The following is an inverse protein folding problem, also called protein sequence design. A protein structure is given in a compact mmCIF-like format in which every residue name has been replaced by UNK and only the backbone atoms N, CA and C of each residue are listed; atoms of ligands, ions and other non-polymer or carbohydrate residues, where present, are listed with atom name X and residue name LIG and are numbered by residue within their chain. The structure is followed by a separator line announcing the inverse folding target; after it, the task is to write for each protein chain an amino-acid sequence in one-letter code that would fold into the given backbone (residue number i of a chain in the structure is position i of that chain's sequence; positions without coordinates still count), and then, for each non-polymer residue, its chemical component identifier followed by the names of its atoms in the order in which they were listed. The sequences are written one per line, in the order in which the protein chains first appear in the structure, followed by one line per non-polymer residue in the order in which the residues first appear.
data_IF_126365093912
#
_entry.id   IF_126365093912
#
_cell.length_a   1.000
_cell.length_b   1.000
_cell.length_c   1.000
_cell.angle_alpha   90.00
_cell.angle_beta   90.00
_cell.angle_gamma   90.00
#
_symmetry.space_group_name_H-M   'P 1'
#
loop_
_entity.id
_entity.type
_entity.pdbx_description
1 polymer ?
#
# COMPACT_ATOMS: atom_id res chain seq x y z
N UNK A 1 7.52 8.00 13.17
CA UNK A 1 6.15 8.83 12.76
C UNK A 1 7.25 8.68 11.49
N UNK A 2 6.09 7.96 10.34
CA UNK A 2 6.61 8.30 9.46
C UNK A 2 6.50 9.32 8.74
N UNK A 3 7.28 10.34 8.24
CA UNK A 3 7.36 11.41 7.83
C UNK A 3 7.16 12.01 5.87
N UNK A 4 6.86 10.88 5.15
CA UNK A 4 7.42 10.39 4.02
C UNK A 4 8.35 11.37 3.55
N UNK A 5 9.61 11.14 3.91
CA UNK A 5 10.54 11.85 3.68
C UNK A 5 11.34 11.52 2.76
N UNK A 6 11.43 9.84 2.27
CA UNK A 6 12.13 9.41 1.92
C UNK A 6 11.24 8.27 0.73
N UNK A 7 10.94 8.63 -0.39
CA UNK A 7 10.00 7.91 -1.11
C UNK A 7 10.26 7.01 -1.98
N UNK A 8 10.51 5.47 -1.87
CA UNK A 8 10.55 4.55 -3.22
C UNK A 8 9.58 4.42 -4.13
N UNK A 9 9.77 4.96 -5.49
CA UNK A 9 8.69 4.82 -6.38
C UNK A 9 9.30 3.71 -7.07
N UNK A 10 8.36 1.92 -7.42
CA UNK A 10 8.62 1.42 -8.10
C UNK A 10 8.04 1.48 -9.13
N UNK A 11 8.88 1.49 -10.46
CA UNK A 11 8.73 1.66 -11.57
C UNK A 11 8.33 0.55 -12.55
N UNK A 12 7.36 0.35 -13.27
CA UNK A 12 7.06 -0.57 -14.12
C UNK A 12 7.37 -0.63 -15.81
N UNK A 13 8.41 -1.18 -15.80
CA UNK A 13 8.65 -1.49 -17.50
C UNK A 13 7.95 -1.63 -18.87
N UNK A 14 6.77 -2.11 -18.33
CA UNK A 14 5.73 -2.45 -19.39
C UNK A 14 4.76 -1.39 -19.79
N UNK A 15 5.18 -0.30 -18.93
CA UNK A 15 3.90 1.38 -19.11
C UNK A 15 4.64 1.89 -19.26
N UNK A 16 4.66 3.19 -20.54
CA UNK A 16 5.31 4.56 -20.67
C UNK A 16 4.88 5.43 -19.73
N UNK A 17 3.25 5.25 -19.35
CA UNK A 17 3.03 6.28 -18.25
C UNK A 17 3.10 5.33 -16.86
N UNK A 18 3.60 6.40 -15.97
CA UNK A 18 4.39 6.07 -14.46
C UNK A 18 3.30 7.00 -13.79
N UNK A 19 1.97 6.31 -13.45
CA UNK A 19 1.08 7.18 -11.85
C UNK A 19 1.65 7.42 -10.97
N UNK A 20 2.44 6.49 -10.48
CA UNK A 20 3.16 6.41 -9.34
C UNK A 20 4.35 7.54 -8.88
N UNK A 21 5.16 7.42 -10.21
CA UNK A 21 6.19 8.58 -10.34
C UNK A 21 5.34 9.97 -10.27
N UNK A 22 4.26 10.18 -11.63
CA UNK A 22 3.44 11.36 -10.50
C UNK A 22 3.18 11.61 -9.42
N UNK A 23 2.54 10.76 -8.62
CA UNK A 23 2.01 10.92 -7.28
C UNK A 23 3.54 11.01 -6.60
N UNK A 24 4.62 10.52 -6.77
CA UNK A 24 5.72 10.82 -5.92
C UNK A 24 6.03 12.73 -5.71
N UNK A 25 5.88 13.10 -7.17
CA UNK A 25 6.50 14.24 -7.80
C UNK A 25 5.43 15.15 -7.34
N UNK A 26 3.88 14.42 -7.32
CA UNK A 26 2.97 15.28 -6.78
C UNK A 26 3.04 15.39 -4.97
N UNK A 27 3.59 14.67 -4.02
CA UNK A 27 4.07 14.42 -2.79
C UNK A 27 5.40 15.79 -2.99
N UNK A 28 6.22 15.81 -3.52
CA UNK A 28 7.43 16.25 -3.24
C UNK A 28 6.79 17.75 -3.27
N UNK A 29 6.05 18.06 -4.22
CA UNK A 29 5.72 19.15 -4.14
C UNK A 29 4.78 20.11 -2.89
N UNK A 30 4.50 18.96 -2.21
CA UNK A 30 3.71 19.41 -0.57
C UNK A 30 4.76 19.47 0.26
N UNK A 31 5.66 18.24 0.16
CA UNK A 31 6.24 17.81 1.68
C UNK A 31 7.56 17.66 1.38
N UNK A 32 8.25 18.27 0.24
CA UNK A 32 9.62 18.23 -0.08
C UNK A 32 10.36 16.94 0.12
N UNK A 33 9.60 15.86 -0.05
CA UNK A 33 10.35 14.69 -0.24
C UNK A 33 11.40 14.14 -0.70
N UNK A 34 12.20 13.43 -0.68
CA UNK A 34 13.29 12.74 -1.83
C UNK A 34 12.26 11.47 -2.41
N UNK A 35 12.94 11.31 -3.89
CA UNK A 35 12.23 10.21 -4.63
C UNK A 35 13.56 9.58 -5.01
N UNK A 36 12.93 8.30 -5.11
CA UNK A 36 13.90 7.70 -5.89
C UNK A 36 13.27 6.25 -6.58
N UNK A 37 13.77 6.54 -8.10
CA UNK A 37 12.96 5.71 -9.14
C UNK A 37 13.71 4.34 -9.05
N UNK A 38 13.19 3.23 -8.53
CA UNK A 38 13.62 1.92 -8.77
C UNK A 38 12.98 0.94 -9.84
N UNK A 39 13.50 0.43 -10.62
CA UNK A 39 13.62 -0.48 -11.61
C UNK A 39 14.18 -1.86 -10.89
N UNK A 40 13.48 -3.09 -10.67
CA UNK A 40 14.16 -4.53 -10.58
C UNK A 40 13.60 -5.13 -11.96
N UNK A 41 15.05 -5.56 -12.70
CA UNK A 41 14.80 -6.35 -14.00
C UNK A 41 15.35 -7.91 -13.68
N UNK A 42 14.75 -8.59 -14.50
CA UNK A 42 15.06 -10.04 -14.64
C UNK A 42 14.46 -10.54 -16.14
N UNK A 43 15.60 -10.98 -16.74
CA UNK A 43 15.36 -11.87 -18.27
C UNK A 43 16.06 -13.28 -18.04
N UNK A 44 14.72 -14.05 -17.65
CA UNK A 44 15.15 -15.46 -18.04
C UNK A 44 16.10 -15.95 -19.13
N UNK A 45 15.48 -15.52 -20.44
CA UNK A 45 16.02 -15.79 -21.28
C UNK A 45 17.75 -15.73 -21.34
N UNK A 46 18.12 -14.90 -20.86
CA UNK A 46 19.81 -14.46 -20.54
C UNK A 46 20.55 -15.35 -19.68
N UNK A 47 19.73 -15.89 -18.32
CA UNK A 47 20.60 -16.83 -17.96
C UNK A 47 20.34 -18.20 -18.13
N UNK A 48 19.42 -18.94 -19.03
CA UNK A 48 19.42 -19.83 -19.45
C UNK A 48 20.12 -20.45 -20.94
N UNK A 49 21.05 -19.12 -21.36
CA UNK A 49 21.79 -18.87 -22.72
C UNK A 49 23.02 -19.66 -22.33
N UNK A 50 23.15 -21.44 -22.08
CA UNK A 50 24.90 -22.15 -22.36
C UNK A 50 25.68 -21.32 -23.66
N UNK A 51 25.43 -20.95 -24.29
CA UNK A 51 26.01 -20.18 -25.15
C UNK A 51 27.18 -19.28 -24.83
N UNK A 52 26.58 -18.12 -24.09
CA UNK A 52 27.93 -17.58 -23.61
C UNK A 52 28.18 -18.30 -22.24
N UNK A 53 29.77 -17.56 -22.59
CA UNK A 53 31.06 -17.34 -21.21
C UNK A 53 30.17 -16.37 -20.42
N UNK A 54 30.60 -16.81 -18.80
CA UNK A 54 30.19 -15.56 -17.67
C UNK A 54 30.75 -14.46 -17.75
N UNK A 55 31.80 -13.81 -18.51
CA UNK A 55 31.60 -12.51 -18.80
C UNK A 55 30.45 -11.62 -19.53
N UNK A 56 30.69 -12.63 -20.98
CA UNK A 56 30.01 -11.94 -21.66
C UNK A 56 28.19 -11.91 -21.10
N UNK A 57 28.31 -12.93 -20.00
CA UNK A 57 26.58 -12.66 -19.41
C UNK A 57 26.71 -11.51 -18.79
N UNK A 58 27.86 -11.06 -17.81
CA UNK A 58 27.85 -10.32 -17.18
C UNK A 58 27.83 -8.72 -18.18
N UNK A 59 28.45 -8.89 -19.25
CA UNK A 59 28.76 -7.43 -20.41
C UNK A 59 27.24 -7.35 -20.91
N UNK A 60 26.52 -8.32 -21.03
CA UNK A 60 24.95 -8.11 -21.50
C UNK A 60 24.17 -7.98 -20.33
N UNK A 61 24.13 -8.59 -18.91
CA UNK A 61 23.38 -7.69 -17.73
C UNK A 61 23.93 -5.92 -17.89
N UNK A 62 24.82 -5.66 -17.98
CA UNK A 62 25.54 -4.49 -17.82
C UNK A 62 24.96 -3.50 -18.74
N UNK A 63 24.80 -4.34 -20.21
CA UNK A 63 24.47 -3.39 -21.26
C UNK A 63 22.25 -3.21 -21.24
N UNK A 64 21.83 -4.38 -20.15
CA UNK A 64 20.54 -4.07 -20.39
C UNK A 64 20.04 -3.36 -18.87
N UNK A 65 20.73 -3.15 -18.18
CA UNK A 65 20.69 -2.29 -17.07
C UNK A 65 21.15 -1.16 -17.42
N UNK A 66 22.09 -0.70 -18.12
CA UNK A 66 22.31 0.94 -18.49
C UNK A 66 21.56 1.22 -19.53
N UNK A 67 20.98 0.19 -20.33
CA UNK A 67 19.64 0.67 -21.58
C UNK A 67 18.66 1.16 -20.62
N UNK A 68 17.70 0.61 -19.56
CA UNK A 68 17.20 0.24 -18.69
C UNK A 68 16.94 1.53 -17.34
N UNK A 69 18.28 2.23 -17.09
CA UNK A 69 18.80 3.21 -16.32
C UNK A 69 18.42 4.01 -17.19
N UNK A 70 18.80 4.84 -18.72
CA UNK A 70 18.40 5.15 -19.40
C UNK A 70 16.70 6.00 -19.99
N UNK A 71 16.11 4.40 -20.03
CA UNK A 71 14.56 4.57 -20.45
C UNK A 71 13.99 5.07 -19.07
N UNK A 72 14.33 4.92 -17.95
CA UNK A 72 13.72 5.21 -16.22
C UNK A 72 14.19 6.65 -16.97
N UNK A 73 15.06 7.67 -16.63
CA UNK A 73 16.02 8.40 -16.73
C UNK A 73 15.00 9.43 -17.95
N UNK A 74 14.21 8.87 -18.97
CA UNK A 74 13.58 9.67 -20.26
C UNK A 74 12.30 9.86 -19.55
N UNK A 75 11.96 8.80 -18.41
CA UNK A 75 10.56 8.94 -18.21
C UNK A 75 10.38 9.77 -17.08
N UNK A 76 11.72 10.12 -16.68
CA UNK A 76 12.25 11.23 -15.43
C UNK A 76 12.42 12.66 -16.05
N UNK A 77 12.79 12.89 -17.17
CA UNK A 77 13.13 13.91 -17.36
C UNK A 77 12.51 15.44 -17.13
N UNK A 78 10.96 15.30 -17.88
CA UNK A 78 10.39 16.31 -17.71
C UNK A 78 10.36 16.93 -15.99
N UNK A 79 10.43 15.95 -14.95
CA UNK A 79 10.71 16.48 -13.79
C UNK A 79 12.19 16.79 -13.28
N UNK A 80 13.18 15.73 -13.26
CA UNK A 80 14.30 16.34 -13.67
C UNK A 80 14.53 18.03 -13.98
N UNK A 81 14.13 18.49 -15.18
CA UNK A 81 14.42 19.65 -15.63
C UNK A 81 13.56 20.24 -15.10
N UNK A 82 12.73 20.25 -14.48
CA UNK A 82 11.47 20.96 -13.32
C UNK A 82 12.65 21.50 -12.12
N UNK A 83 13.76 20.76 -11.73
CA UNK A 83 14.58 21.28 -10.70
C UNK A 83 14.04 19.80 -9.48
N UNK A 84 13.26 19.04 -9.35
CA UNK A 84 12.93 17.66 -8.61
C UNK A 84 14.11 16.49 -8.68
N UNK A 85 14.77 16.71 -7.47
CA UNK A 85 15.49 15.99 -7.31
C UNK A 85 15.23 14.07 -7.38
N UNK A 86 15.44 13.26 -8.64
CA UNK A 86 14.92 11.92 -8.89
C UNK A 86 16.29 10.52 -8.78
N UNK A 87 16.59 10.05 -7.67
CA UNK A 87 17.83 9.33 -8.04
C UNK A 87 17.08 8.17 -8.87
N UNK A 88 18.14 7.79 -9.75
CA UNK A 88 17.50 6.00 -10.74
C UNK A 88 18.23 5.45 -9.94
N UNK A 89 17.64 4.13 -10.18
CA UNK A 89 18.42 3.02 -9.86
C UNK A 89 17.66 1.75 -10.32
N UNK A 90 18.80 1.02 -11.16
CA UNK A 90 17.89 -0.36 -12.11
C UNK A 90 18.79 -1.44 -11.37
N UNK A 91 18.39 -2.48 -10.90
CA UNK A 91 18.99 -3.49 -10.32
C UNK A 91 18.35 -5.05 -11.30
N UNK A 92 19.77 -5.89 -11.28
CA UNK A 92 18.82 -7.60 -11.52
C UNK A 92 18.86 -7.81 -10.47
N UNK A 93 17.90 -8.63 -11.09
CA UNK A 93 17.17 -9.40 -9.50
C UNK A 93 15.79 -10.48 -10.30
N UNK A 94 15.84 -11.55 -9.91
CA UNK A 94 14.64 -12.45 -10.38
C UNK A 94 13.27 -12.57 -9.48
N UNK A 95 13.48 -11.62 -8.44
CA UNK A 95 12.14 -11.40 -7.11
C UNK A 95 12.15 -10.10 -7.26
N UNK A 96 11.53 -9.06 -8.03
CA UNK A 96 10.71 -8.03 -8.16
C UNK A 96 10.63 -7.26 -6.80
N UNK A 97 9.82 -8.38 -6.08
CA UNK A 97 8.94 -7.50 -4.55
C UNK A 97 10.32 -7.89 -3.30
N UNK A 98 11.61 -9.02 -3.36
CA UNK A 98 12.49 -8.75 -2.37
C UNK A 98 13.45 -7.71 -2.57
N UNK A 99 14.16 -7.18 -3.95
CA UNK A 99 14.75 -6.43 -4.81
C UNK A 99 14.28 -4.93 -4.14
N UNK A 100 12.71 -4.55 -3.93
CA UNK A 100 12.36 -3.72 -3.78
C UNK A 100 12.08 -3.41 -1.83
N UNK A 101 12.02 -4.54 -1.29
CA UNK A 101 11.83 -4.61 0.27
C UNK A 101 13.34 -4.37 0.52
N UNK A 102 14.42 -4.82 -0.11
CA UNK A 102 15.71 -4.70 0.08
C UNK A 102 16.43 -3.23 0.19
N UNK A 103 15.87 -2.65 -0.73
CA UNK A 103 16.29 -1.38 -0.71
C UNK A 103 15.48 -0.29 -0.14
N UNK A 104 14.04 -0.47 0.48
CA UNK A 104 13.37 -0.45 1.73
C UNK A 104 14.47 -0.47 2.70
N UNK A 105 15.08 -1.00 2.67
CA UNK A 105 15.55 -1.68 4.15
C UNK A 105 16.80 -0.87 4.58
N UNK A 106 17.51 -0.97 3.20
CA UNK A 106 19.47 -0.23 3.42
C UNK A 106 18.92 1.02 2.86
N UNK A 107 18.08 1.78 2.02
CA UNK A 107 17.96 3.00 2.09
C UNK A 107 17.09 3.84 3.13
N UNK A 108 16.89 2.71 4.17
CA UNK A 108 15.35 3.33 5.22
C UNK A 108 14.38 4.52 3.82
N UNK A 109 14.11 3.52 2.97
CA UNK A 109 12.54 4.34 2.58
C UNK A 109 11.68 4.40 3.55
N UNK A 110 10.33 5.54 3.74
CA UNK A 110 9.02 5.59 4.81
C UNK A 110 8.12 5.53 4.19
N UNK A 111 7.80 4.87 2.49
CA UNK A 111 7.19 4.99 1.52
C UNK A 111 7.16 3.93 0.70
N UNK A 112 6.73 3.04 0.18
CA UNK A 112 7.12 2.92 -1.23
C UNK A 112 5.62 3.42 -2.10
N UNK A 113 5.70 4.16 -3.09
CA UNK A 113 4.49 4.03 -3.86
C UNK A 113 4.80 3.06 -5.36
N UNK A 114 3.67 2.15 -5.95
CA UNK A 114 3.54 1.49 -7.03
C UNK A 114 2.56 1.60 -8.01
N UNK A 115 2.28 1.57 -9.07
CA UNK A 115 0.97 1.46 -9.95
C UNK A 115 0.65 0.14 -9.81
N UNK A 116 -1.14 0.72 -10.25
CA UNK A 116 -1.36 -1.07 -10.18
C UNK A 116 -1.81 -1.34 -11.47
N UNK A 117 -1.71 -2.60 -11.56
CA UNK A 117 -1.63 -3.12 -12.98
C UNK A 117 -3.34 -2.65 -13.37
N UNK A 118 -3.58 -1.98 -14.77
CA UNK A 118 -5.30 -2.04 -15.42
C UNK A 118 -5.35 -3.03 -16.77
N UNK A 119 -6.06 -3.77 -16.73
CA UNK A 119 -6.46 -4.39 -17.73
C UNK A 119 -7.59 -3.84 -18.50
N UNK A 120 -6.91 -3.09 -19.85
CA UNK A 120 -7.52 -2.76 -20.94
C UNK A 120 -8.82 -2.37 -21.38
N UNK A 121 -10.37 -3.37 -20.44
CA UNK A 121 -11.41 -3.01 -21.39
C UNK A 121 -12.51 -2.69 -20.13
N UNK A 122 -12.06 -2.82 -19.01
CA UNK A 122 -13.21 -3.16 -17.59
C UNK A 122 -13.03 -2.59 -16.96
N UNK A 123 -12.03 -1.53 -16.56
CA UNK A 123 -12.02 -0.91 -15.80
C UNK A 123 -11.07 -1.59 -14.27
N UNK A 124 -11.29 -2.80 -14.13
CA UNK A 124 -10.47 -4.03 -13.14
C UNK A 124 -8.91 -3.90 -13.26
N UNK A 125 -8.60 -3.65 -11.55
CA UNK A 125 -7.48 -3.75 -11.49
C UNK A 125 -7.11 -4.91 -10.88
N UNK A 126 -6.01 -5.46 -11.85
CA UNK A 126 -4.85 -6.85 -11.42
C UNK A 126 -4.10 -6.14 -10.36
N UNK A 127 -4.04 -6.92 -9.03
CA UNK A 127 -2.95 -6.92 -8.04
C UNK A 127 -1.79 -7.80 -9.21
N UNK A 128 -0.84 -7.61 -9.13
CA UNK A 128 0.18 -8.59 -9.22
C UNK A 128 1.04 -9.39 -8.52
N UNK A 129 1.88 -10.44 -8.56
CA UNK A 129 2.15 -11.23 -7.94
C UNK A 129 3.17 -10.12 -6.58
N UNK A 130 3.53 -9.42 -7.45
CA UNK A 130 5.18 -8.46 -6.77
C UNK A 130 3.93 -7.55 -5.79
N UNK A 131 3.02 -6.94 -5.77
CA UNK A 131 1.55 -6.13 -5.70
C UNK A 131 1.28 -6.44 -3.96
N UNK A 132 0.87 -7.98 -4.07
CA UNK A 132 0.62 -8.89 -2.67
C UNK A 132 1.81 -8.96 -2.00
N UNK A 133 3.15 -9.59 -2.56
CA UNK A 133 4.22 -9.58 -1.48
C UNK A 133 4.60 -8.26 -1.05
N UNK A 134 4.52 -7.46 -1.73
CA UNK A 134 5.01 -5.98 -0.99
C UNK A 134 3.63 -5.27 -0.11
N UNK A 135 2.39 -5.62 -0.34
CA UNK A 135 1.86 -5.44 0.66
C UNK A 135 1.14 -5.92 2.15
N UNK A 136 2.63 -7.45 1.60
CA UNK A 136 2.31 -8.60 3.42
C UNK A 136 3.51 -8.54 3.73
N UNK A 137 4.44 -7.85 3.19
CA UNK A 137 6.27 -8.42 3.24
C UNK A 137 7.22 -7.06 3.90
N UNK A 138 6.63 -5.71 3.00
CA UNK A 138 7.15 -4.37 3.00
C UNK A 138 7.05 -3.91 4.29
N UNK A 139 8.05 -3.52 5.25
CA UNK A 139 8.28 -2.73 6.47
C UNK A 139 7.82 -1.45 6.70
N UNK A 140 7.47 -0.69 5.03
CA UNK A 140 7.14 0.65 5.36
C UNK A 140 5.82 0.50 4.54
N UNK A 141 4.78 1.53 4.61
CA UNK A 141 3.79 1.58 4.19
C UNK A 141 3.55 1.82 2.21
N UNK A 142 3.06 1.21 2.25
CA UNK A 142 3.03 0.62 0.28
C UNK A 142 1.34 1.78 -0.18
N UNK A 143 2.00 2.23 -1.25
CA UNK A 143 0.41 3.22 -1.56
C UNK A 143 0.75 2.51 -2.85
N UNK A 144 -0.35 1.39 -3.18
CA UNK A 144 -1.24 1.36 -4.57
C UNK A 144 -1.46 2.74 -5.24
N UNK A 145 -0.94 2.81 -6.51
CA UNK A 145 -1.18 4.41 -7.49
C UNK A 145 -2.18 3.63 -7.97
N UNK A 146 -3.29 4.25 -8.66
CA UNK A 146 -4.52 4.16 -9.32
C UNK A 146 -4.43 5.15 -10.51
N UNK A 147 -4.65 5.34 -11.75
CA UNK A 147 -4.25 6.38 -12.72
C UNK A 147 -5.34 7.08 -12.70
N UNK A 148 -5.91 7.55 -11.57
CA UNK A 148 -6.85 8.60 -11.24
C UNK A 148 -6.14 10.06 -10.69
N UNK A 149 -6.19 11.36 -11.40
CA UNK A 149 -5.85 12.32 -10.73
C UNK A 149 -6.15 12.49 -9.19
N UNK A 150 -5.42 13.38 -8.27
CA UNK A 150 -5.53 13.66 -6.81
C UNK A 150 -6.78 14.67 -6.82
N UNK A 151 -7.74 14.61 -6.50
CA UNK A 151 -8.83 15.74 -6.63
C UNK A 151 -8.34 16.66 -5.61
N UNK A 152 -8.34 17.72 -5.54
CA UNK A 152 -8.45 18.87 -4.90
C UNK A 152 -9.55 19.16 -3.99
N UNK A 153 -9.09 19.31 -2.50
CA UNK A 153 -9.91 18.78 -1.47
C UNK A 153 -10.53 17.35 -1.58
N UNK A 154 -9.71 16.28 -1.91
CA UNK A 154 -10.01 15.08 -1.79
C UNK A 154 -10.17 14.17 -0.64
N UNK A 155 -10.95 13.21 -0.40
CA UNK A 155 -11.78 12.41 0.64
C UNK A 155 -10.54 11.04 0.98
N UNK A 156 -10.20 11.08 1.80
CA UNK A 156 -9.13 9.55 2.56
C UNK A 156 -10.14 8.98 3.26
N UNK A 157 -10.60 7.47 3.18
CA UNK A 157 -11.68 7.04 3.72
C UNK A 157 -10.47 5.64 4.48
N UNK A 158 -10.27 5.88 5.76
CA UNK A 158 -9.93 5.10 7.41
C UNK A 158 -10.60 3.85 7.30
N UNK A 159 -10.01 2.63 7.13
CA UNK A 159 -10.77 1.70 7.67
C UNK A 159 -10.47 1.22 9.01
N UNK A 160 -11.30 1.22 10.29
CA UNK A 160 -10.61 0.89 10.98
C UNK A 160 -11.12 -0.24 11.96
N UNK A 161 -10.59 -1.16 12.66
CA UNK A 161 -11.43 -2.17 13.11
C UNK A 161 -11.84 -2.14 14.82
N UNK A 162 -13.17 -2.00 14.62
CA UNK A 162 -14.07 -1.49 15.98
C UNK A 162 -14.14 -2.83 16.92
N UNK A 163 -14.29 -4.10 16.33
CA UNK A 163 -14.63 -5.27 16.87
C UNK A 163 -13.74 -5.85 17.75
N UNK A 164 -12.58 -5.80 17.99
CA UNK A 164 -11.44 -6.29 18.77
C UNK A 164 -11.17 -5.92 19.99
N UNK A 165 -11.14 -6.81 21.00
CA UNK A 165 -10.93 -6.20 22.27
C UNK A 165 -9.30 -6.28 22.61
N UNK A 166 -8.62 -6.47 21.11
CA UNK A 166 -7.45 -6.81 21.48
C UNK A 166 -6.48 -5.28 21.38
N UNK A 167 -5.59 -5.09 22.33
CA UNK A 167 -4.69 -3.47 22.28
C UNK A 167 -3.90 -3.35 20.57
N UNK A 168 -3.58 -4.44 20.41
CA UNK A 168 -2.56 -3.99 18.96
C UNK A 168 -3.48 -3.36 18.14
N UNK A 169 -4.81 -4.53 17.52
CA UNK A 169 -5.89 -3.29 16.81
C UNK A 169 -6.19 -2.20 17.53
N UNK A 170 -6.37 -1.76 18.70
CA UNK A 170 -6.64 -0.08 18.89
C UNK A 170 -4.93 0.93 18.79
N UNK A 171 -3.86 0.23 18.56
CA UNK A 171 -2.44 0.74 17.93
C UNK A 171 -2.86 1.09 17.01
N UNK A 172 -2.89 -0.18 15.97
CA UNK A 172 -3.31 0.22 14.52
C UNK A 172 -4.05 1.03 13.81
N UNK A 173 -5.58 1.07 14.57
CA UNK A 173 -6.15 2.14 14.22
C UNK A 173 -5.99 3.52 14.85
N UNK A 174 -4.79 3.77 15.88
CA UNK A 174 -4.25 4.91 16.02
C UNK A 174 -3.21 5.33 15.03
N UNK A 175 -2.64 4.40 14.72
CA UNK A 175 -1.65 4.59 13.62
C UNK A 175 -1.79 4.60 12.43
N UNK A 176 -3.08 4.16 11.68
CA UNK A 176 -3.85 3.95 10.67
C UNK A 176 -4.39 6.10 10.78
N UNK A 177 -5.03 6.42 11.68
CA UNK A 177 -5.21 7.59 11.77
C UNK A 177 -4.31 9.27 11.68
N UNK A 178 -3.20 8.29 12.48
CA UNK A 178 -1.96 9.68 12.67
C UNK A 178 -1.27 9.91 11.46
N UNK A 179 -0.92 9.12 10.64
CA UNK A 179 -0.59 9.24 9.24
C UNK A 179 -1.30 9.39 8.42
N UNK A 180 -2.92 8.82 8.05
CA UNK A 180 -3.50 9.77 7.34
C UNK A 180 -3.72 10.92 7.60
N UNK A 181 -4.12 12.17 8.88
CA UNK A 181 -3.97 12.92 9.36
C UNK A 181 -2.96 13.72 9.00
N UNK A 182 -1.92 14.03 9.45
CA UNK A 182 -0.83 14.17 8.78
C UNK A 182 -0.53 14.06 7.33
N UNK A 183 -0.88 13.49 6.58
CA UNK A 183 -0.87 13.36 5.33
C UNK A 183 -1.58 14.23 4.31
N UNK A 184 -2.63 13.97 4.93
CA UNK A 184 -4.15 15.11 4.90
C UNK A 184 -4.10 16.52 5.33
N UNK A 185 -3.03 16.66 6.31
CA UNK A 185 -2.69 17.68 6.24
C UNK A 185 -1.98 18.86 5.64
N UNK A 186 -1.26 17.77 4.95
CA UNK A 186 -0.15 18.35 3.73
C UNK A 186 -0.58 18.39 2.32
N UNK A 187 -1.50 17.35 2.23
CA UNK A 187 -2.12 17.16 1.01
C UNK A 187 -3.53 17.92 0.51
N UNK A 188 -3.69 19.27 0.02
CA UNK A 188 -4.81 19.86 -0.32
C UNK A 188 -6.36 19.85 0.55
N UNK A 189 -5.95 19.87 2.21
CA UNK A 189 -6.78 20.15 2.95
C UNK A 189 -8.22 18.66 2.63
N UNK A 190 -7.52 17.25 2.09
CA UNK A 190 -8.44 16.18 2.42
C UNK A 190 -8.88 16.05 3.66
N UNK A 191 -10.03 15.50 3.24
CA UNK A 191 -11.08 15.34 4.73
C UNK A 191 -10.66 13.55 4.63
N UNK A 192 -10.82 13.59 6.12
CA UNK A 192 -10.52 11.91 7.01
C UNK A 192 -11.64 11.66 7.19
N UNK A 193 -12.07 10.63 6.81
CA UNK A 193 -13.60 9.98 6.81
C UNK A 193 -12.72 8.56 7.60
N UNK A 194 -13.44 8.18 8.77
CA UNK A 194 -13.38 6.48 9.13
C UNK A 194 -14.98 6.08 8.59
N UNK A 195 -14.51 4.57 8.49
CA UNK A 195 -15.41 3.23 8.46
C UNK A 195 -15.02 2.07 9.52
N UNK A 196 -16.15 1.91 9.81
CA UNK A 196 -16.15 0.70 11.06
C UNK A 196 -17.21 -0.05 10.51
N UNK A 197 -17.21 -1.57 9.87
CA UNK A 197 -18.24 -2.48 9.41
C UNK A 197 -18.57 -3.86 10.76
N UNK A 198 -19.75 -4.12 10.67
CA UNK A 198 -20.00 -4.93 11.70
C UNK A 198 -20.65 -5.93 10.80
N UNK A 199 -20.36 -7.31 11.22
CA UNK A 199 -21.26 -7.93 10.56
C UNK A 199 -22.69 -8.28 10.94
N UNK A 200 -23.82 -9.27 9.87
CA UNK A 200 -24.93 -9.64 9.91
C UNK A 200 -24.92 -10.52 10.75
N UNK A 201 -26.06 -10.79 11.48
CA UNK A 201 -26.27 -12.38 12.23
C UNK A 201 -26.34 -13.26 11.12
N UNK A 202 -25.71 -14.08 11.43
CA UNK A 202 -25.37 -15.48 10.44
C UNK A 202 -27.07 -15.81 10.79
N UNK A 203 -27.38 -16.23 9.19
CA UNK A 203 -28.86 -16.75 9.09
C UNK A 203 -29.00 -18.30 9.68
N UNK A 204 -28.02 -18.91 9.89
CA UNK A 204 -28.24 -20.21 10.77
C UNK A 204 -28.66 -20.32 12.18
N UNK A 205 -27.77 -19.16 12.49
CA UNK A 205 -28.15 -18.76 14.30
C UNK A 205 -29.45 -18.38 14.59
N UNK A 206 -30.15 -17.78 13.20
CA UNK A 206 -31.77 -17.40 13.24
C UNK A 206 -32.50 -19.10 13.74
N UNK A 207 -32.13 -19.42 12.40
CA UNK A 207 -32.92 -21.04 12.39
C UNK A 207 -32.05 -22.12 13.37
N UNK A 208 -31.06 -22.05 14.06
CA UNK A 208 -30.77 -22.71 15.18
C UNK A 208 -31.60 -22.65 16.74
N UNK A 209 -31.85 -21.57 16.86
CA UNK A 209 -32.48 -20.79 17.97
C UNK A 209 -33.26 -20.16 17.63
N UNK A 210 -34.50 -20.72 17.54
CA UNK A 210 -36.03 -19.79 17.35
C UNK A 210 -36.18 -18.02 18.30
N UNK A 211 -35.67 -18.72 19.13
CA UNK A 211 -36.12 -17.76 20.38
C UNK A 211 -34.88 -16.52 20.55
N UNK A 212 -34.43 -16.69 19.61
CA UNK A 212 -32.92 -15.68 19.07
C UNK A 212 -33.57 -14.39 19.06
N UNK A 213 -33.45 -13.10 19.60
CA UNK A 213 -34.10 -12.22 19.10
C UNK A 213 -32.87 -11.44 18.23
N UNK A 214 -32.43 -11.85 16.94
CA UNK A 214 -31.58 -11.09 16.01
C UNK A 214 -31.57 -9.61 16.12
N UNK A 215 -32.46 -9.12 16.30
CA UNK A 215 -32.79 -7.65 16.17
C UNK A 215 -32.33 -6.42 17.89
N UNK A 216 -32.47 -7.22 18.53
CA UNK A 216 -31.60 -7.06 19.97
C UNK A 216 -30.10 -7.12 19.98
N UNK A 217 -29.67 -8.62 19.79
CA UNK A 217 -28.42 -8.68 19.58
C UNK A 217 -27.26 -7.73 18.25
N UNK A 218 -28.30 -7.18 17.18
CA UNK A 218 -27.47 -6.67 16.11
C UNK A 218 -27.82 -5.13 16.68
N UNK A 219 -28.87 -4.38 17.34
CA UNK A 219 -28.44 -3.68 17.95
C UNK A 219 -27.74 -2.92 19.37
N UNK A 220 -27.15 -4.42 20.06
CA UNK A 220 -25.96 -4.28 20.68
C UNK A 220 -24.57 -3.93 20.26
N UNK A 221 -24.57 -5.33 18.90
CA UNK A 221 -23.41 -4.88 18.38
C UNK A 221 -22.67 -3.76 17.67
N UNK A 222 -24.27 -2.99 16.89
CA UNK A 222 -24.37 -1.47 16.59
C UNK A 222 -23.54 -0.65 17.45
N UNK A 223 -24.18 -0.69 19.27
CA UNK A 223 -24.06 0.12 19.99
C UNK A 223 -22.63 0.16 20.79
N UNK A 224 -21.74 -0.97 20.54
CA UNK A 224 -20.54 -0.96 20.48
C UNK A 224 -19.73 -0.67 19.79
N UNK A 225 -20.11 -0.59 18.51
CA UNK A 225 -19.20 -0.27 17.32
C UNK A 225 -19.64 1.42 17.56
N UNK A 226 -20.75 1.93 17.43
CA UNK A 226 -20.99 3.37 18.29
C UNK A 226 -20.10 4.18 18.81
N UNK A 227 -19.82 3.16 20.25
CA UNK A 227 -19.34 3.57 21.23
C UNK A 227 -17.51 3.91 20.97
N UNK A 228 -17.24 2.54 20.40
CA UNK A 228 -15.93 2.71 19.93
C UNK A 228 -15.71 3.47 18.63
N UNK A 229 -15.98 4.03 17.95
CA UNK A 229 -16.39 4.88 16.75
C UNK A 229 -16.28 6.29 17.46
N UNK A 230 -16.93 6.95 18.45
CA UNK A 230 -16.91 8.01 19.35
C UNK A 230 -15.77 7.95 20.10
N UNK A 231 -15.30 7.22 20.68
CA UNK A 231 -13.85 7.08 21.40
C UNK A 231 -12.73 7.10 20.40
N UNK A 232 -12.83 7.02 19.10
CA UNK A 232 -11.61 7.16 18.41
C UNK A 232 -11.66 8.50 17.43
N UNK A 233 -12.77 8.27 17.07
CA UNK A 233 -12.93 10.33 16.53
C UNK A 233 -12.89 11.29 17.29
N UNK A 234 -13.08 11.03 18.61
CA UNK A 234 -13.23 12.35 19.47
C UNK A 234 -11.31 12.27 20.15
N UNK A 235 -10.77 11.26 20.21
CA UNK A 235 -9.25 11.24 20.57
C UNK A 235 -8.18 12.08 19.29
N UNK A 236 -9.15 12.11 18.30
CA UNK A 236 -8.19 12.37 17.10
C UNK A 236 -9.47 13.89 16.41
N UNK A 237 -10.21 14.34 16.86
CA UNK A 237 -10.91 15.49 16.86
C UNK A 237 -11.36 15.33 15.29
N UNK A 238 -12.02 14.20 15.12
CA UNK A 238 -13.06 14.02 13.73
C UNK A 238 -14.20 14.64 14.37
N UNK A 239 -14.61 15.01 13.13
CA UNK A 239 -15.82 15.29 13.21
C UNK A 239 -16.90 13.65 12.81
N UNK A 240 -18.64 14.28 13.74
CA UNK A 240 -19.23 12.77 13.45
C UNK A 240 -19.81 12.22 11.83
N UNK A 241 -20.06 13.81 11.51
CA UNK A 241 -20.50 13.61 10.02
C UNK A 241 -19.69 12.89 8.67
N UNK A 242 -17.95 12.53 9.51
CA UNK A 242 -17.02 11.94 8.92
C UNK A 242 -16.51 10.81 9.49
N UNK A 243 -17.53 10.42 10.00
CA UNK A 243 -17.48 8.83 10.94
C UNK A 243 -18.80 7.36 10.26
N UNK A 244 -18.92 6.61 10.07
CA UNK A 244 -19.83 5.32 9.24
C UNK A 244 -19.32 4.62 10.00
N UNK A 245 -20.55 3.96 10.68
CA UNK A 245 -20.48 2.42 11.13
C UNK A 245 -21.62 2.09 10.48
N UNK A 246 -21.33 1.13 9.49
CA UNK A 246 -22.13 0.54 8.79
C UNK A 246 -22.23 -1.19 8.91
N UNK A 247 -23.54 -1.55 8.71
CA UNK A 247 -23.99 -3.26 8.70
C UNK A 247 -23.46 -3.66 7.49
N UNK A 248 -22.51 -4.96 7.85
CA UNK A 248 -22.21 -5.54 6.17
C UNK A 248 -20.93 -6.51 6.54
N UNK A 249 -20.37 -6.68 4.89
CA UNK A 249 -19.13 -7.54 5.40
C UNK A 249 -18.07 -6.25 4.66
N UNK A 250 -17.04 -6.09 5.62
CA UNK A 250 -16.36 -4.85 5.00
C UNK A 250 -15.45 -5.24 4.16
N UNK A 251 -15.36 -6.08 3.03
CA UNK A 251 -15.34 -5.77 1.67
C UNK A 251 -16.67 -5.61 0.60
N UNK A 252 -17.74 -5.47 1.85
CA UNK A 252 -18.87 -4.64 0.59
C UNK A 252 -19.21 -3.19 1.31
N UNK A 253 -18.94 -3.07 2.08
CA UNK A 253 -19.09 -2.18 3.17
C UNK A 253 -17.64 -0.82 3.01
N UNK A 254 -16.79 -0.95 2.58
CA UNK A 254 -15.56 -0.14 2.47
C UNK A 254 -15.47 0.39 0.93
N UNK A 255 -15.63 -0.74 -0.03
CA UNK A 255 -15.58 -0.11 -1.08
C UNK A 255 -17.09 0.88 -1.85
N UNK A 256 -18.33 0.14 -1.41
CA UNK A 256 -19.38 0.94 -1.98
C UNK A 256 -19.35 2.13 -1.27
N UNK A 257 -18.52 2.25 0.32
CA UNK A 257 -18.82 3.56 1.05
C UNK A 257 -17.54 4.59 0.28
N UNK A 258 -16.35 3.95 -0.06
CA UNK A 258 -15.08 4.72 -0.89
C UNK A 258 -15.80 5.44 -2.25
N UNK A 259 -16.52 4.45 -3.09
CA UNK A 259 -17.42 5.15 -4.01
C UNK A 259 -18.20 5.96 -3.79
N UNK A 260 -19.12 5.87 -2.58
CA UNK A 260 -20.06 7.07 -2.54
C UNK A 260 -19.48 8.09 -1.80
N UNK A 261 -18.59 8.14 -1.27
CA UNK A 261 -18.03 9.53 -0.63
C UNK A 261 -17.12 9.89 -2.04
N UNK A 262 -16.67 9.09 -3.09
CA UNK A 262 -15.60 9.81 -3.81
C UNK A 262 -14.50 9.80 -3.48
N UNK A 263 -13.94 8.90 -2.92
CA UNK A 263 -12.49 8.68 -1.88
C UNK A 263 -11.54 8.83 -2.75
N UNK A 264 -10.37 9.32 -2.72
CA UNK A 264 -8.99 9.27 -3.59
C UNK A 264 -8.33 8.11 -2.94
N UNK A 265 -8.06 8.30 -1.52
CA UNK A 265 -7.77 7.49 -1.69
C UNK A 265 -8.33 6.38 -0.27
N UNK A 266 -8.05 4.73 0.22
CA UNK A 266 -8.73 3.82 0.69
C UNK A 266 -7.45 3.33 1.66
N UNK A 267 -7.05 3.65 3.06
CA UNK A 267 -6.24 3.44 4.19
C UNK A 267 -6.62 2.26 4.94
N UNK A 268 -5.81 1.35 4.43
CA UNK A 268 -6.03 -0.30 5.40
C UNK A 268 -4.94 -0.57 6.32
N UNK A 269 -5.04 -0.85 7.22
CA UNK A 269 -4.31 -2.05 8.22
C UNK A 269 -3.95 -3.13 8.24
N UNK A 270 -3.05 -3.95 7.91
CA UNK A 270 -2.49 -5.15 7.73
C UNK A 270 -2.28 -5.99 9.04
N UNK A 271 -2.86 -6.72 9.88
CA UNK A 271 -2.57 -7.61 11.01
C UNK A 271 -1.76 -8.75 11.00
N UNK A 272 -0.81 -8.69 11.19
CA UNK A 272 0.13 -10.14 11.38
C UNK A 272 -0.49 -10.54 12.67
N UNK A 273 -0.89 -11.47 12.77
CA UNK A 273 -1.54 -12.76 13.74
C UNK A 273 -0.78 -13.20 14.44
N UNK A 274 0.09 -12.46 15.87
CA UNK A 274 0.75 -12.86 16.48
C UNK A 274 1.27 -14.29 16.52
N UNK A 275 2.48 -14.98 16.30
CA UNK A 275 2.55 -16.30 16.57
C UNK A 275 2.53 -17.19 15.21
N UNK A 276 1.75 -16.90 14.31
CA UNK A 276 2.25 -17.32 12.67
C UNK A 276 2.67 -15.68 11.92
N UNK A 277 4.21 -16.41 11.06
CA UNK A 277 4.88 -15.80 10.11
C UNK A 277 4.20 -14.51 9.34
N UNK A 278 5.15 -13.12 9.88
CA UNK A 278 4.49 -11.84 9.72
C UNK A 278 4.10 -11.42 8.21
N UNK A 279 3.70 -12.23 7.41
CA UNK A 279 3.66 -12.47 6.02
C UNK A 279 1.88 -12.24 5.51
N UNK A 280 1.17 -12.38 6.46
CA UNK A 280 -0.72 -12.76 6.13
C UNK A 280 -1.07 -11.39 6.02
N UNK A 281 -1.46 -11.20 5.08
CA UNK A 281 -2.48 -9.78 4.61
C UNK A 281 -3.80 -10.58 4.95
N UNK A 282 -4.71 -10.02 5.96
CA UNK A 282 -6.15 -10.76 6.58
C UNK A 282 -7.29 -11.17 5.48
N UNK A 283 -7.70 -12.00 5.15
CA UNK A 283 -8.44 -12.45 4.13
C UNK A 283 -9.85 -11.16 3.93
N UNK A 284 -10.05 -10.39 4.71
CA UNK A 284 -11.06 -9.17 4.30
C UNK A 284 -9.96 -8.49 3.68
N UNK A 285 -8.90 -7.93 4.41
CA UNK A 285 -8.16 -7.04 3.46
C UNK A 285 -7.95 -7.24 1.93
N UNK A 286 -7.67 -8.58 1.79
CA UNK A 286 -7.28 -9.04 0.45
C UNK A 286 -9.12 -8.45 -0.78
N UNK A 287 -10.09 -9.23 -0.11
CA UNK A 287 -11.18 -8.80 -0.44
C UNK A 287 -11.61 -7.13 -1.02
N UNK A 288 -11.10 -6.63 0.28
CA UNK A 288 -11.81 -5.24 -0.16
C UNK A 288 -10.28 -4.49 -0.98
N UNK A 289 -9.46 -4.85 -0.70
CA UNK A 289 -8.30 -4.56 -1.96
C UNK A 289 -8.44 -4.52 -3.79
N UNK A 290 -8.96 -5.85 -3.57
CA UNK A 290 -9.37 -6.52 -4.80
C UNK A 290 -10.86 -5.73 -5.98
N UNK A 291 -11.52 -4.86 -4.57
CA UNK A 291 -12.73 -4.06 -4.83
C UNK A 291 -12.52 -2.49 -5.14
N UNK A 292 -11.61 -2.22 -4.96
CA UNK A 292 -11.29 -0.58 -4.79
C UNK A 292 -11.18 -0.31 -5.88
N UNK A 293 -11.45 0.86 -6.03
CA UNK A 293 -11.43 2.00 -7.54
C UNK A 293 -10.20 3.03 -7.60
N UNK A 294 -10.18 3.37 -6.21
CA UNK A 294 -9.32 4.58 -5.78
C UNK A 294 -7.85 4.04 -5.13
N UNK A 295 -6.67 4.52 -5.07
CA UNK A 295 -5.87 4.66 -4.71
C UNK A 295 -5.60 3.88 -3.10
N UNK A 296 -4.94 3.07 -3.05
CA UNK A 296 -4.80 2.21 -1.64
C UNK A 296 -3.71 2.54 -0.87
N UNK A 297 -3.67 2.80 0.34
CA UNK A 297 -2.52 3.13 1.38
C UNK A 297 -2.81 2.31 2.73
N UNK A 298 -1.46 1.27 2.20
CA UNK A 298 -1.52 -0.22 3.29
C UNK A 298 -0.48 0.45 4.42
N UNK A 299 -0.89 0.78 5.29
CA UNK A 299 0.09 0.46 6.94
C UNK A 299 0.47 -0.73 8.11
N UNK A 300 1.44 -0.71 8.26
CA UNK A 300 1.66 -1.98 9.10
C UNK A 300 1.65 -1.76 10.45
N UNK A 301 1.33 -2.56 11.77
CA UNK A 301 2.14 -2.15 13.24
C UNK A 301 3.31 -1.65 13.62
N UNK A 302 3.68 -1.15 14.07
CA UNK A 302 4.78 -0.21 14.36
C UNK A 302 5.97 -2.01 14.99
N UNK A 303 5.36 -2.88 15.76
CA UNK A 303 6.38 -4.09 16.00
C UNK A 303 6.44 -4.76 14.54
N UNK A 304 5.76 -4.65 13.43
CA UNK A 304 6.03 -5.27 12.32
C UNK A 304 7.63 -5.51 11.73
N UNK A 305 8.35 -6.77 11.45
CA UNK A 305 9.33 -6.57 11.47
C UNK A 305 9.27 -7.57 9.50
N UNK A 306 10.18 -6.93 8.78
CA UNK A 306 10.37 -7.74 7.38
C UNK A 306 11.10 -9.03 7.45
N UNK A 307 10.73 -10.11 6.59
CA UNK A 307 11.64 -11.39 6.87
C UNK A 307 12.68 -11.37 5.54
N UNK A 308 12.23 -10.69 4.56
CA UNK A 308 13.34 -10.51 3.89
C UNK A 308 14.55 -10.17 4.48
N UNK A 309 15.91 -11.11 3.95
CA UNK A 309 17.13 -10.68 4.44
C UNK A 309 17.76 -10.19 3.44
N UNK A 310 19.11 -9.34 3.63
CA UNK A 310 19.83 -8.63 3.00
C UNK A 310 20.52 -9.50 2.59
N UNK A 311 20.66 -9.77 1.06
CA UNK A 311 21.53 -10.39 0.21
C UNK A 311 23.22 -9.70 0.53
N UNK A 312 23.81 -10.62 1.42
CA UNK A 312 25.25 -9.79 1.54
C UNK A 312 26.61 -10.17 0.24
N UNK A 313 25.80 -9.43 -0.81
CA UNK A 313 26.60 -8.50 -1.76
C UNK A 313 28.16 -8.36 -1.43
N UNK A 314 28.69 -8.74 -0.47
CA UNK A 314 30.34 -7.75 0.01
C UNK A 314 31.11 -9.42 -0.17
N UNK A 315 31.58 -10.35 -0.77
CA UNK A 315 32.04 -11.37 -0.78
C UNK A 315 32.43 -12.35 -2.07
N UNK A 316 32.00 -11.20 -3.19
CA UNK A 316 33.17 -12.16 -4.39
C UNK A 316 33.59 -11.00 -5.38
N UNK A 317 33.50 -9.69 -5.02
CA UNK A 317 34.85 -9.22 -6.35
C UNK A 317 36.30 -8.63 -5.72
N UNK A 318 37.07 -9.32 -4.84
CA UNK A 318 38.68 -9.58 -4.40
C UNK A 318 39.17 -11.00 -3.82
N UNK A 319 38.72 -11.55 -5.18
CA UNK A 319 40.30 -12.49 -5.25
C UNK A 319 40.37 -12.95 -6.64
N UNK A 320 41.68 -12.60 -7.40
CA UNK A 320 42.78 -12.99 -8.47
C UNK A 320 42.03 -12.04 -9.07
#
# INVERSE_FOLDING_TARGET
MANYQNILVAIDATQDDQPALRRAVYLHHRIGCKIKAFLPIYEFSYEMTTLLSPDERIAMRKGVISQRTAWVKEQAQSYIDAGIPIEIKVVWHNRPFEAIIQEVITAQHDLVLKMAHQYDRLGAVLFTPTDWHLLRKCPCPVWIVKDQPWPEGGKALVAVNLTSEEPHHDALNEKLLRETILLASKVNKTEVHLVGAYPITPISIAIELPDFDSSTYNNAIRGQHLIAMKALRQKFSINENMTHVEKGLAEEVIPNLATHLEAGIVVLGTIGRTGLSAAFLGNTAEQVIDSLRCDLLVIKPDDFESMIELDNDDEEDDED
#
